data_IF_281746637572
#
_entry.id   IF_281746637572
#
_cell.length_a   1.000
_cell.length_b   1.000
_cell.length_c   1.000
_cell.angle_alpha   90.00
_cell.angle_beta   90.00
_cell.angle_gamma   90.00
#
_symmetry.space_group_name_H-M   'P 1'
#
loop_
_entity.id
_entity.type
_entity.pdbx_description
1 polymer ?
#
# COMPACT_ATOMS: atom_id res chain seq x y z
N UNK A 1 4.49 -36.72 -8.61
CA UNK A 1 5.68 -35.49 -7.73
C UNK A 1 6.31 -34.68 -8.61
N UNK A 2 5.38 -34.44 -9.76
CA UNK A 2 5.64 -33.23 -10.41
C UNK A 2 4.81 -32.22 -10.05
N UNK A 3 3.74 -31.72 -9.78
CA UNK A 3 2.63 -30.90 -9.28
C UNK A 3 3.02 -29.68 -8.37
N UNK A 4 3.99 -30.33 -7.63
CA UNK A 4 4.68 -29.78 -6.19
C UNK A 4 5.60 -28.97 -6.65
N UNK A 5 6.42 -28.99 -7.97
CA UNK A 5 7.83 -28.16 -7.88
C UNK A 5 7.18 -27.40 -9.01
N UNK A 6 6.15 -27.04 -9.69
CA UNK A 6 5.54 -26.44 -10.42
C UNK A 6 4.97 -25.55 -9.98
N UNK A 7 4.43 -25.98 -8.77
CA UNK A 7 3.62 -24.64 -8.09
C UNK A 7 4.82 -24.10 -6.98
N UNK A 8 5.66 -24.68 -7.25
CA UNK A 8 6.96 -23.83 -6.04
C UNK A 8 7.46 -23.11 -7.25
N UNK A 9 7.80 -23.05 -8.41
CA UNK A 9 8.59 -22.67 -9.58
C UNK A 9 7.12 -21.36 -10.43
N UNK A 10 5.96 -21.61 -10.09
CA UNK A 10 4.72 -20.85 -10.40
C UNK A 10 5.18 -19.34 -9.11
N UNK A 11 5.32 -19.79 -8.11
CA UNK A 11 5.53 -19.36 -6.90
C UNK A 11 6.67 -18.10 -6.61
N UNK A 12 7.65 -19.25 -7.32
CA UNK A 12 9.12 -18.41 -7.77
C UNK A 12 9.50 -17.14 -8.73
N UNK A 13 8.25 -17.64 -9.51
CA UNK A 13 8.36 -16.96 -10.68
C UNK A 13 7.06 -15.43 -10.44
N UNK A 14 5.98 -15.09 -9.55
CA UNK A 14 5.60 -14.06 -9.32
C UNK A 14 6.31 -13.35 -8.74
N UNK A 15 6.95 -12.19 -9.27
CA UNK A 15 8.07 -11.53 -8.49
C UNK A 15 7.50 -10.60 -7.46
N UNK A 16 7.69 -10.38 -6.42
CA UNK A 16 6.99 -9.94 -5.00
C UNK A 16 6.77 -8.42 -5.66
N UNK A 17 7.50 -8.11 -6.54
CA UNK A 17 7.82 -6.40 -7.66
C UNK A 17 6.18 -6.41 -8.03
N UNK A 18 6.01 -7.43 -8.85
CA UNK A 18 4.62 -7.54 -9.49
C UNK A 18 3.37 -7.29 -9.16
N UNK A 19 3.49 -8.33 -7.98
CA UNK A 19 2.59 -8.14 -5.92
C UNK A 19 2.44 -6.71 -6.02
N UNK A 20 3.77 -5.95 -5.97
CA UNK A 20 3.63 -4.59 -4.96
C UNK A 20 2.69 -3.49 -6.44
N UNK A 21 3.16 -3.81 -7.60
CA UNK A 21 2.35 -2.81 -8.42
C UNK A 21 0.77 -3.57 -8.35
N UNK A 22 0.95 -4.69 -8.59
CA UNK A 22 -0.92 -5.17 -8.76
C UNK A 22 -1.64 -4.51 -7.68
N UNK A 23 -0.67 -4.51 -6.39
CA UNK A 23 -1.17 -3.85 -5.17
C UNK A 23 -2.10 -2.39 -5.17
N UNK A 24 -0.94 -1.65 -5.99
CA UNK A 24 -0.73 -0.18 -5.83
C UNK A 24 -1.52 0.50 -7.26
N UNK A 25 -2.32 -0.25 -8.07
CA UNK A 25 -3.12 -0.52 -9.27
C UNK A 25 -4.42 -0.70 -8.62
N UNK A 26 -4.58 -2.03 -7.66
CA UNK A 26 -5.98 -2.07 -7.24
C UNK A 26 -6.51 -1.22 -6.58
N UNK A 27 -5.49 -0.91 -5.16
CA UNK A 27 -6.29 -0.33 -4.29
C UNK A 27 -6.37 1.62 -4.31
N UNK A 28 -5.57 1.99 -5.21
CA UNK A 28 -5.93 3.40 -5.58
C UNK A 28 -7.35 3.26 -6.64
N UNK A 29 -7.36 2.33 -7.42
CA UNK A 29 -8.98 2.49 -8.20
C UNK A 29 -9.76 2.06 -7.47
N UNK A 30 -9.75 0.82 -6.27
CA UNK A 30 -10.37 0.77 -5.77
C UNK A 30 -11.25 2.16 -4.71
N UNK A 31 -9.93 2.61 -4.13
CA UNK A 31 -10.22 4.11 -3.86
C UNK A 31 -11.04 4.83 -4.40
N UNK A 32 -10.90 5.28 -5.63
CA UNK A 32 -11.28 6.21 -6.42
C UNK A 32 -12.44 5.72 -7.16
N UNK A 33 -13.50 4.58 -6.28
CA UNK A 33 -14.48 4.06 -6.88
C UNK A 33 -14.62 3.57 -8.64
N UNK A 34 -13.39 3.33 -9.11
CA UNK A 34 -13.10 2.89 -10.35
C UNK A 34 -13.15 1.59 -10.36
N UNK A 35 -13.18 0.07 -9.47
CA UNK A 35 -13.02 -0.59 -8.96
C UNK A 35 -14.52 -1.68 -8.47
N UNK A 36 -14.74 -2.80 -9.05
CA UNK A 36 -15.93 -3.40 -8.48
C UNK A 36 -15.79 -4.36 -6.98
N UNK A 37 -16.56 -4.32 -6.34
CA UNK A 37 -15.92 -5.00 -4.86
C UNK A 37 -15.17 -5.96 -5.01
N UNK A 38 -15.41 -7.32 -6.00
CA UNK A 38 -14.53 -8.13 -5.89
C UNK A 38 -13.44 -7.91 -6.11
N UNK A 39 -12.15 -8.48 -4.81
CA UNK A 39 -10.57 -7.98 -5.38
C UNK A 39 -10.43 -9.23 -6.10
N UNK A 40 -8.92 -8.55 -6.78
CA UNK A 40 -8.54 -9.35 -7.75
C UNK A 40 -7.69 -10.61 -7.24
N UNK A 41 -7.41 -10.17 -6.19
CA UNK A 41 -6.55 -11.72 -5.43
C UNK A 41 -6.48 -10.87 -3.92
N UNK A 42 -6.25 -12.36 -3.01
CA UNK A 42 -5.86 -12.22 -1.58
C UNK A 42 -5.07 -11.60 -1.01
N UNK A 43 -4.72 -11.31 -1.27
CA UNK A 43 -3.61 -9.89 -1.33
C UNK A 43 -4.09 -8.45 -1.18
N UNK A 44 -4.69 -8.13 -2.23
CA UNK A 44 -5.48 -7.32 -2.65
C UNK A 44 -6.53 -6.96 -1.97
N UNK A 45 -7.72 -7.96 -1.59
CA UNK A 45 -8.60 -7.81 -0.21
C UNK A 45 -7.98 -7.36 0.92
N UNK A 46 -6.66 -8.07 1.26
CA UNK A 46 -6.12 -7.68 2.61
C UNK A 46 -5.59 -6.74 2.37
N UNK A 47 -4.39 -6.02 1.81
CA UNK A 47 -4.77 -4.66 1.24
C UNK A 47 -5.78 -3.36 2.03
N UNK A 48 -6.94 -3.52 1.40
CA UNK A 48 -8.02 -2.99 0.95
C UNK A 48 -8.86 -3.00 2.62
N UNK A 49 -8.64 -3.99 3.37
CA UNK A 49 -9.44 -4.29 4.50
C UNK A 49 -8.38 -3.57 5.47
N UNK A 50 -6.94 -3.73 5.40
CA UNK A 50 -6.17 -2.92 6.57
C UNK A 50 -6.42 -1.24 5.96
N UNK A 51 -6.04 -1.03 4.83
CA UNK A 51 -6.17 0.47 4.51
C UNK A 51 -7.55 0.95 4.91
N UNK A 52 -8.61 0.49 4.97
CA UNK A 52 -9.73 0.95 5.48
C UNK A 52 -9.64 1.05 6.72
N UNK A 53 -9.17 0.19 7.33
CA UNK A 53 -9.01 0.70 8.21
C UNK A 53 -8.14 1.70 9.47
N UNK A 54 -7.12 1.79 8.57
CA UNK A 54 -6.35 3.23 8.68
C UNK A 54 -7.07 4.01 8.46
N UNK A 55 -7.63 4.60 7.53
CA UNK A 55 -8.34 5.62 6.89
C UNK A 55 -9.63 6.02 7.94
N UNK A 56 -10.43 5.09 8.25
CA UNK A 56 -11.22 5.14 9.25
C UNK A 56 -10.58 5.73 10.91
N UNK A 57 -9.76 5.01 11.20
CA UNK A 57 -9.24 5.76 12.35
C UNK A 57 -8.19 6.61 11.82
N UNK A 58 -7.28 7.13 11.41
CA UNK A 58 -6.63 8.66 10.83
C UNK A 58 -7.39 9.47 9.75
N UNK A 59 -8.46 9.37 9.38
CA UNK A 59 -9.30 10.08 8.10
C UNK A 59 -8.81 12.06 8.31
N UNK A 60 -8.90 12.17 9.48
CA UNK A 60 -8.89 13.75 9.45
C UNK A 60 -7.04 13.86 9.24
N UNK A 61 -6.16 13.45 9.99
CA UNK A 61 -4.81 13.66 9.93
C UNK A 61 -4.45 13.02 8.15
N UNK A 62 -5.02 12.33 7.65
CA UNK A 62 -4.34 11.50 5.96
C UNK A 62 -4.96 13.46 5.24
N UNK A 63 -6.48 13.11 5.51
CA UNK A 63 -6.42 14.90 4.71
C UNK A 63 -5.86 15.93 5.20
N UNK A 64 -6.00 16.51 6.27
CA UNK A 64 -4.67 17.34 6.42
C UNK A 64 -3.32 17.26 5.69
N UNK A 65 -2.62 16.02 6.03
CA UNK A 65 -1.45 16.04 5.26
C UNK A 65 -1.26 16.13 3.83
N UNK A 66 -2.36 15.58 3.23
CA UNK A 66 -2.25 16.14 1.85
C UNK A 66 -2.92 17.20 1.34
N UNK A 67 -3.84 18.08 2.55
CA UNK A 67 -3.65 19.24 1.84
C UNK A 67 -2.25 20.39 1.83
N UNK A 68 -1.71 19.56 2.76
CA UNK A 68 -0.40 20.50 3.26
C UNK A 68 0.50 20.54 1.75
N UNK A 69 0.56 19.85 1.58
CA UNK A 69 1.26 19.32 -0.02
C UNK A 69 1.35 20.20 -1.18
N UNK A 70 -0.19 20.69 -1.19
CA UNK A 70 -0.41 21.77 -2.28
C UNK A 70 0.14 20.59 -3.32
N UNK A 71 -0.08 19.53 -3.43
CA UNK A 71 0.40 18.75 -4.91
C UNK A 71 -0.23 19.00 -6.25
N UNK A 72 0.39 18.82 -6.95
CA UNK A 72 0.00 19.25 -9.00
C UNK A 72 0.27 18.22 -9.86
N UNK A 73 -0.63 17.04 -9.62
CA UNK A 73 -0.16 16.01 -11.12
C UNK A 73 0.67 16.39 -12.17
N UNK A 74 0.64 17.54 -12.60
CA UNK A 74 1.55 18.08 -14.14
C UNK A 74 2.69 18.39 -13.40
N UNK A 75 2.80 19.69 -12.65
CA UNK A 75 3.68 19.79 -12.04
C UNK A 75 4.65 19.11 -11.21
N UNK A 76 4.36 18.50 -10.51
CA UNK A 76 5.22 18.19 -9.21
C UNK A 76 5.64 16.13 -9.71
N UNK A 77 4.85 15.36 -10.13
CA UNK A 77 4.80 13.80 -10.36
C UNK A 77 4.86 12.70 -9.80
N UNK A 78 5.93 12.06 -10.08
CA UNK A 78 6.36 10.79 -9.63
C UNK A 78 7.41 11.30 -8.69
N UNK A 79 8.32 12.11 -8.59
CA UNK A 79 9.44 12.51 -8.03
C UNK A 79 9.09 13.06 -6.37
N UNK A 80 8.15 13.67 -6.20
CA UNK A 80 7.44 14.98 -5.49
C UNK A 80 7.00 13.40 -4.34
N UNK A 81 6.01 12.80 -5.18
CA UNK A 81 5.61 11.54 -4.26
C UNK A 81 6.66 10.26 -3.22
N UNK A 82 7.58 10.50 -4.47
CA UNK A 82 8.45 9.45 -3.68
C UNK A 82 9.16 10.22 -2.72
N UNK A 83 9.45 11.52 -2.76
CA UNK A 83 10.24 12.27 -1.70
C UNK A 83 9.17 12.26 -0.18
N UNK A 84 8.00 12.09 -0.66
CA UNK A 84 6.91 11.80 0.68
C UNK A 84 7.18 10.51 0.95
N UNK A 85 7.18 9.37 0.12
CA UNK A 85 7.49 7.96 1.04
C UNK A 85 8.20 7.90 1.84
N UNK A 86 9.79 8.60 1.15
CA UNK A 86 10.68 8.60 1.54
C UNK A 86 10.59 9.03 3.04
N UNK A 87 10.78 9.87 3.10
CA UNK A 87 10.07 10.74 4.41
C UNK A 87 9.46 9.86 5.29
N UNK A 88 8.27 8.80 4.77
CA UNK A 88 7.57 7.84 5.67
C UNK A 88 8.32 7.04 6.84
N UNK A 89 9.55 6.62 5.79
CA UNK A 89 10.68 5.55 6.34
C UNK A 89 11.85 6.32 7.09
N UNK A 90 11.61 7.87 7.11
CA UNK A 90 12.74 8.25 7.91
C UNK A 90 12.74 7.94 9.34
N UNK A 91 14.39 7.38 9.60
CA UNK A 91 14.63 7.37 10.93
C UNK A 91 13.68 5.90 11.97
N UNK A 92 13.40 5.12 10.90
CA UNK A 92 12.52 3.94 11.52
C UNK A 92 12.46 2.59 10.47
N UNK A 93 12.59 1.78 11.26
CA UNK A 93 12.76 0.34 11.17
C UNK A 93 11.58 0.32 9.33
N UNK A 94 11.82 -0.37 8.31
CA UNK A 94 10.52 -0.97 7.74
C UNK A 94 9.55 -1.82 8.55
N UNK A 95 8.34 -1.91 8.22
CA UNK A 95 7.09 -2.90 8.68
C UNK A 95 6.12 -2.26 7.92
N UNK A 96 5.48 -3.75 7.80
CA UNK A 96 4.18 -3.68 6.60
C UNK A 96 3.22 -3.02 7.28
N UNK A 97 3.52 -2.05 8.19
CA UNK A 97 2.12 -0.71 8.39
C UNK A 97 2.81 -0.08 8.02
N UNK A 98 3.95 0.37 7.58
CA UNK A 98 4.20 1.54 6.71
C UNK A 98 4.27 1.01 5.37
N UNK A 99 4.46 -0.13 4.83
CA UNK A 99 4.31 -0.69 3.52
C UNK A 99 2.56 -0.14 3.21
N UNK A 100 1.56 -0.51 4.61
CA UNK A 100 0.00 0.01 3.61
C UNK A 100 0.03 1.56 4.02
N UNK A 101 0.41 2.06 4.49
CA UNK A 101 0.41 3.30 4.44
C UNK A 101 1.37 3.79 3.01
N UNK A 102 1.80 3.70 2.62
CA UNK A 102 2.67 4.10 1.36
C UNK A 102 1.07 3.79 0.44
N UNK A 103 0.73 2.74 0.46
CA UNK A 103 -0.32 2.80 -0.52
C UNK A 103 -1.99 3.37 0.09
N UNK A 104 -2.01 3.75 0.89
CA UNK A 104 -3.30 3.95 2.00
C UNK A 104 -2.66 5.77 1.32
N UNK A 105 -1.67 6.39 1.53
CA UNK A 105 -1.27 7.74 0.77
C UNK A 105 -1.27 7.69 -0.27
N UNK A 106 -0.82 6.96 -1.23
CA UNK A 106 -0.97 6.99 -3.01
C UNK A 106 -2.29 7.43 -3.03
N UNK A 107 -3.32 6.35 -2.35
CA UNK A 107 -4.60 6.44 -2.64
C UNK A 107 -5.28 8.15 -2.22
N UNK A 108 -5.25 8.42 -0.97
CA UNK A 108 -5.85 9.93 -0.33
C UNK A 108 -4.98 10.91 -1.26
N UNK A 109 -3.63 11.08 -1.80
CA UNK A 109 -3.26 12.02 -2.87
C UNK A 109 -4.26 11.72 -4.14
N UNK A 110 -4.75 10.78 -4.83
CA UNK A 110 -5.50 10.73 -5.44
C UNK A 110 -6.69 11.04 -5.19
N UNK A 111 -7.55 10.50 -4.58
CA UNK A 111 -8.37 11.58 -4.15
C UNK A 111 -8.94 12.89 -3.70
N UNK A 112 -7.40 13.29 -2.94
CA UNK A 112 -7.44 15.01 -3.27
C UNK A 112 -7.35 15.52 -4.60
N UNK A 113 -6.83 14.79 -5.24
CA UNK A 113 -6.32 15.49 -7.00
C UNK A 113 -7.84 15.53 -7.82
N UNK A 114 -8.41 14.06 -7.45
CA UNK A 114 -9.57 13.64 -8.09
C UNK A 114 -10.85 14.54 -7.54
N UNK A 115 -10.81 15.43 -6.40
CA UNK A 115 -11.76 16.78 -6.14
C UNK A 115 -11.08 17.98 -6.25
N UNK A 116 -10.13 17.74 -7.16
CA UNK A 116 -9.21 18.49 -7.90
C UNK A 116 -9.84 19.06 -9.05
N UNK A 117 -10.46 17.94 -9.44
CA UNK A 117 -11.09 17.75 -10.92
C UNK A 117 -9.99 17.26 -11.91
N UNK A 118 -8.69 16.33 -11.67
CA UNK A 118 -8.02 15.99 -12.33
C UNK A 118 -8.52 14.50 -13.45
N UNK A 119 -8.23 14.14 -14.56
CA UNK A 119 -8.84 13.37 -14.88
C UNK A 119 -8.28 11.64 -14.25
N UNK A 120 -9.34 11.01 -14.68
CA UNK A 120 -9.02 9.23 -14.09
C UNK A 120 -7.61 8.81 -14.89
N UNK A 121 -6.88 8.97 -15.80
CA UNK A 121 -6.25 8.28 -16.37
C UNK A 121 -4.61 9.26 -15.54
N UNK A 122 -4.80 10.67 -15.35
CA UNK A 122 -3.75 10.74 -14.29
C UNK A 122 -4.02 10.37 -12.64
N UNK A 123 -5.10 10.16 -12.35
CA UNK A 123 -5.60 9.82 -10.82
C UNK A 123 -4.77 7.99 -10.46
N UNK A 124 -5.12 7.17 -11.75
CA UNK A 124 -4.38 5.84 -11.94
C UNK A 124 -2.69 5.93 -12.23
N UNK A 125 -1.93 7.06 -11.99
CA UNK A 125 -0.74 6.85 -11.84
C UNK A 125 -0.15 6.38 -10.36
N UNK A 126 -1.05 7.54 -9.67
CA UNK A 126 -0.77 6.85 -8.16
C UNK A 126 -0.39 5.61 -7.92
N UNK A 127 -1.09 4.90 -8.49
CA UNK A 127 -1.14 3.30 -7.86
C UNK A 127 0.31 2.69 -8.63
N UNK A 128 0.77 3.09 -9.77
CA UNK A 128 2.05 3.00 -10.30
C UNK A 128 2.92 3.82 -9.28
N UNK A 129 2.75 4.74 -8.63
CA UNK A 129 4.11 5.23 -8.09
C UNK A 129 4.08 4.54 -6.90
N UNK A 130 3.06 4.13 -5.85
CA UNK A 130 3.14 3.54 -4.78
C UNK A 130 3.66 1.61 -5.17
N UNK A 131 3.34 1.27 -6.12
CA UNK A 131 3.72 -0.43 -6.71
C UNK A 131 5.26 -0.29 -6.72
N UNK A 132 5.70 0.84 -7.92
CA UNK A 132 6.66 1.04 -8.44
C UNK A 132 8.15 1.52 -6.46
N UNK A 133 7.40 2.71 -6.23
CA UNK A 133 7.98 2.53 -5.13
C UNK A 133 8.67 0.88 -3.57
N UNK A 134 7.25 0.45 -3.49
CA UNK A 134 7.46 -0.78 -2.61
C UNK A 134 7.85 -1.81 -3.21
N UNK A 135 8.18 -1.99 -5.07
CA UNK A 135 9.02 -2.82 -5.53
C UNK A 135 10.58 -2.71 -5.43
N UNK A 136 10.63 -1.35 -5.29
CA UNK A 136 12.31 -1.01 -5.63
C UNK A 136 12.68 -0.33 -4.75
N UNK A 137 11.92 -0.56 -3.38
CA UNK A 137 12.64 0.29 -2.01
C UNK A 137 12.57 -0.87 -1.31
N UNK A 138 11.75 -1.09 -1.27
CA UNK A 138 10.99 -2.56 -0.08
C UNK A 138 10.84 -4.01 -0.34
N UNK A 139 11.22 -4.52 -1.75
CA UNK A 139 11.31 -5.68 -2.21
C UNK A 139 12.20 -6.80 -1.54
N UNK A 140 13.02 -6.15 -1.01
CA UNK A 140 14.14 -7.06 -0.06
C UNK A 140 13.46 -7.05 1.23
N UNK A 141 13.37 -6.29 2.02
CA UNK A 141 12.36 -6.73 2.91
C UNK A 141 11.44 -7.21 3.14
N UNK A 142 10.40 -7.27 2.60
CA UNK A 142 9.15 -8.18 2.12
C UNK A 142 10.16 -9.50 1.82
N UNK A 143 10.80 -10.13 0.75
CA UNK A 143 11.47 -10.70 0.79
C UNK A 143 12.22 -11.43 2.03
N UNK A 144 12.79 -10.83 2.52
CA UNK A 144 13.21 -11.24 3.98
C UNK A 144 12.41 -11.43 5.03
N UNK A 145 10.66 -11.28 5.34
CA UNK A 145 9.74 -11.27 5.80
C UNK A 145 9.14 -12.68 4.94
N UNK A 146 9.39 -13.37 4.06
CA UNK A 146 8.95 -14.64 3.51
C UNK A 146 7.90 -14.37 2.66
N UNK A 147 7.61 -13.01 1.80
CA UNK A 147 7.01 -12.10 1.06
C UNK A 147 5.54 -12.50 1.54
N UNK A 148 4.73 -12.11 0.35
CA UNK A 148 3.43 -11.58 0.16
C UNK A 148 2.62 -12.71 1.04
N UNK A 149 2.57 -13.84 0.86
CA UNK A 149 1.95 -15.37 1.13
C UNK A 149 2.30 -15.49 2.39
N UNK A 150 2.83 -15.33 3.50
CA UNK A 150 2.73 -16.07 4.65
C UNK A 150 2.15 -15.15 5.66
N UNK A 151 1.86 -13.99 5.63
CA UNK A 151 0.98 -13.10 6.54
C UNK A 151 -0.40 -13.02 5.97
N UNK A 152 -0.79 -13.65 4.71
CA UNK A 152 -2.11 -13.49 4.24
C UNK A 152 -3.10 -14.38 4.60
N UNK A 153 -2.42 -15.83 4.68
CA UNK A 153 -3.18 -16.94 5.51
C UNK A 153 -3.31 -17.21 7.14
N UNK A 154 -2.04 -16.02 7.50
CA UNK A 154 -2.09 -15.64 9.18
C UNK A 154 -3.50 -14.88 9.21
N UNK A 155 -3.62 -13.73 8.25
CA UNK A 155 -4.94 -13.29 8.96
C UNK A 155 -6.42 -13.73 8.58
N UNK A 156 -6.41 -14.56 7.81
CA UNK A 156 -7.86 -15.56 7.51
C UNK A 156 -7.98 -16.31 9.05
N UNK A 157 -6.79 -16.48 9.51
CA UNK A 157 -7.29 -17.58 11.05
C UNK A 157 -6.74 -16.71 12.15
N UNK A 158 -8.15 -16.69 13.27
CA UNK A 158 -8.21 -15.93 14.16
C UNK A 158 -7.95 -14.62 14.80
N UNK A 159 -9.32 -14.66 14.79
CA UNK A 159 -9.67 -13.19 16.21
C UNK A 159 -8.14 -12.70 16.65
N UNK A 160 -8.56 -11.00 16.65
CA UNK A 160 -7.52 -10.27 17.19
C UNK A 160 -6.79 -10.39 18.65
N UNK A 161 -5.57 -10.36 18.81
CA UNK A 161 -4.64 -10.96 19.96
C UNK A 161 -4.25 -9.14 20.66
N UNK A 162 -4.82 -8.78 21.41
CA UNK A 162 -4.62 -7.36 22.00
C UNK A 162 -3.03 -7.53 22.38
N UNK A 163 -1.91 -8.41 22.78
CA UNK A 163 -0.61 -8.16 22.78
C UNK A 163 0.18 -7.60 21.36
N UNK A 164 -0.05 -7.19 20.62
CA UNK A 164 0.58 -6.89 19.22
C UNK A 164 0.06 -5.28 19.75
N UNK A 165 -0.24 -4.44 20.42
CA UNK A 165 -0.96 -3.39 20.30
C UNK A 165 0.38 -2.51 20.89
N UNK A 166 1.34 -3.37 21.85
CA UNK A 166 2.65 -2.89 22.18
C UNK A 166 3.81 -2.34 21.53
N UNK A 167 3.50 -2.74 19.99
CA UNK A 167 4.70 -1.96 19.21
C UNK A 167 4.04 -1.08 18.13
N UNK A 168 2.49 -0.49 18.46
CA UNK A 168 1.82 0.08 17.50
C UNK A 168 1.75 1.61 18.74
N UNK A 169 2.36 1.87 19.78
CA UNK A 169 2.05 3.10 20.25
C UNK A 169 3.56 3.72 20.84
N UNK A 170 4.55 3.44 20.19
CA UNK A 170 5.78 3.48 20.49
C UNK A 170 6.29 4.90 19.49
N UNK A 171 5.34 5.61 18.21
CA UNK A 171 5.48 6.06 17.16
C UNK A 171 4.50 7.22 17.23
N UNK A 172 3.52 8.23 18.38
CA UNK A 172 2.76 9.01 17.83
C UNK A 172 2.56 9.79 19.30
N UNK A 173 3.50 10.43 20.22
CA UNK A 173 3.91 11.35 20.65
C UNK A 173 5.22 12.09 20.56
N UNK A 174 5.52 13.13 21.36
CA UNK A 174 6.71 13.57 21.05
C UNK A 174 7.93 13.03 22.50
#
# INVERSE_FOLDING_TARGET
MRVRSLREKIMATTSHGKIARELGEDYVRYKLGLETDTSPSVYAETLRRAGDQVEERYSLALQWMVSQLHYDPILDGERSVRVIFDAVFENEECSWGRIVMVYVFAARLAKYCQAQGYEKDTLEQFGRYAGEYVECHLKRWIEEQGGWILRTLASQRRTYHPSLYRSWNLFLLP
#
